data_IF_436499426982
#
_entry.id   IF_436499426982
#
_cell.length_a   1.000
_cell.length_b   1.000
_cell.length_c   1.000
_cell.angle_alpha   90.00
_cell.angle_beta   90.00
_cell.angle_gamma   90.00
#
_symmetry.space_group_name_H-M   'P 1'
#
loop_
_entity.id
_entity.type
_entity.pdbx_description
1 polymer ?
#
# COMPACT_ATOMS: atom_id res chain seq x y z
N UNK A 1 -20.06 17.99 -36.39
CA UNK A 1 -19.71 17.00 -36.61
C UNK A 1 -18.27 16.86 -35.71
N UNK A 2 -17.48 17.98 -36.21
CA UNK A 2 -15.92 18.05 -35.58
C UNK A 2 -16.20 17.89 -33.57
N UNK A 3 -17.18 18.46 -33.22
CA UNK A 3 -17.71 18.89 -32.18
C UNK A 3 -17.97 17.61 -31.12
N UNK A 4 -18.83 16.66 -31.77
CA UNK A 4 -18.47 15.60 -31.47
C UNK A 4 -18.12 14.51 -31.25
N UNK A 5 -17.08 14.24 -32.43
CA UNK A 5 -15.78 13.44 -32.48
C UNK A 5 -14.99 13.94 -31.21
N UNK A 6 -14.97 15.26 -31.10
CA UNK A 6 -13.38 15.34 -30.06
C UNK A 6 -14.36 15.64 -28.79
N UNK A 7 -15.77 15.37 -28.57
CA UNK A 7 -16.41 15.27 -27.36
C UNK A 7 -16.01 13.41 -26.69
N UNK A 8 -16.51 12.61 -27.98
CA UNK A 8 -16.29 11.40 -27.82
C UNK A 8 -14.72 10.52 -27.69
N UNK A 9 -13.78 11.43 -28.35
CA UNK A 9 -12.30 11.34 -28.19
C UNK A 9 -11.94 11.22 -26.82
N UNK A 10 -12.65 12.67 -26.00
CA UNK A 10 -12.67 12.74 -24.50
C UNK A 10 -12.78 11.82 -23.89
N UNK A 11 -14.23 11.56 -23.68
CA UNK A 11 -14.78 10.51 -23.06
C UNK A 11 -13.83 9.05 -22.89
N UNK A 12 -13.43 9.08 -24.41
CA UNK A 12 -12.91 7.25 -24.19
C UNK A 12 -11.39 7.42 -23.65
N UNK A 13 -10.78 9.06 -23.62
CA UNK A 13 -9.28 9.10 -23.27
C UNK A 13 -9.84 9.04 -21.49
N UNK A 14 -10.85 9.82 -20.70
CA UNK A 14 -11.29 9.74 -19.90
C UNK A 14 -11.24 7.79 -19.41
N UNK A 15 -11.79 7.28 -19.87
CA UNK A 15 -12.37 5.70 -19.68
C UNK A 15 -10.96 4.93 -19.24
N UNK A 16 -9.92 4.83 -20.07
CA UNK A 16 -8.45 4.78 -19.92
C UNK A 16 -7.76 4.80 -18.85
N UNK A 17 -8.10 6.24 -17.92
CA UNK A 17 -7.57 6.47 -16.86
C UNK A 17 -8.00 5.83 -15.91
N UNK A 18 -8.63 4.62 -15.52
CA UNK A 18 -9.35 4.44 -14.32
C UNK A 18 -8.27 3.05 -14.81
N UNK A 19 -7.32 2.83 -14.89
CA UNK A 19 -6.45 1.84 -15.48
C UNK A 19 -6.05 1.31 -13.41
N UNK A 20 -6.48 0.26 -12.89
CA UNK A 20 -5.90 -0.04 -11.16
C UNK A 20 -4.67 -0.03 -11.40
N UNK A 21 -3.81 0.61 -10.91
CA UNK A 21 -2.19 0.37 -10.53
C UNK A 21 -1.96 -0.57 -9.70
N UNK A 22 -2.09 -1.67 -10.46
CA UNK A 22 -1.80 -3.06 -9.88
C UNK A 22 -0.32 -3.22 -9.84
N UNK A 23 0.05 -2.94 -8.24
CA UNK A 23 1.50 -3.84 -8.03
C UNK A 23 1.08 -5.15 -7.69
N UNK A 24 1.96 -5.55 -8.44
CA UNK A 24 1.60 -7.08 -9.32
C UNK A 24 2.46 -8.17 -7.86
N UNK A 25 3.04 -7.16 -6.81
CA UNK A 25 3.06 -8.27 -5.22
C UNK A 25 3.51 -6.76 -4.26
N UNK A 26 2.78 -7.08 -3.45
CA UNK A 26 2.68 -5.91 -2.34
C UNK A 26 3.88 -6.92 -1.12
N UNK A 27 4.62 -6.49 -0.96
CA UNK A 27 5.54 -6.81 0.20
C UNK A 27 5.54 -6.22 1.41
N UNK A 28 5.99 -6.02 2.49
CA UNK A 28 6.24 -5.88 3.77
C UNK A 28 7.22 -6.71 4.72
N UNK A 29 8.33 -5.20 4.92
CA UNK A 29 9.73 -5.79 6.12
C UNK A 29 9.06 -4.67 7.35
N UNK A 30 8.67 -5.86 8.34
CA UNK A 30 8.28 -4.95 10.00
C UNK A 30 9.70 -5.36 10.63
N UNK A 31 10.34 -4.71 11.22
CA UNK A 31 10.67 -4.42 12.60
C UNK A 31 10.43 -3.93 14.11
N UNK A 32 10.45 -4.81 14.74
CA UNK A 32 9.97 -4.50 16.08
C UNK A 32 11.80 -4.49 17.27
N UNK A 33 12.51 -3.49 17.17
CA UNK A 33 13.29 -3.45 17.96
C UNK A 33 13.18 -2.91 19.88
N UNK A 34 12.74 -4.49 20.46
CA UNK A 34 12.72 -4.53 22.06
C UNK A 34 13.99 -4.37 22.89
N UNK A 35 14.64 -5.79 22.15
CA UNK A 35 15.82 -6.37 23.15
C UNK A 35 17.05 -5.30 22.73
N UNK A 36 17.18 -3.94 23.43
CA UNK A 36 18.43 -3.51 23.20
C UNK A 36 19.41 -3.90 24.61
N UNK A 37 20.64 -3.77 24.24
CA UNK A 37 21.91 -4.39 24.83
C UNK A 37 22.55 -3.31 26.02
N UNK A 38 22.18 -2.32 25.95
CA UNK A 38 22.72 -1.31 26.76
C UNK A 38 21.70 -0.42 27.42
N UNK A 39 20.24 -0.31 27.46
CA UNK A 39 19.00 0.70 27.86
C UNK A 39 18.40 -0.83 28.11
N UNK A 40 16.92 0.04 29.13
CA UNK A 40 16.17 -0.96 29.08
C UNK A 40 15.13 -1.38 27.86
N UNK A 41 14.76 -2.51 28.07
CA UNK A 41 14.09 -3.15 26.76
C UNK A 41 12.42 -2.18 26.69
N UNK A 42 12.66 -1.94 25.53
CA UNK A 42 11.27 -1.14 25.19
C UNK A 42 9.86 -2.27 24.90
N UNK A 43 8.68 -1.23 25.91
CA UNK A 43 7.44 -2.28 26.35
C UNK A 43 6.84 -2.38 24.77
N UNK A 44 7.09 -1.54 23.31
CA UNK A 44 6.12 -1.47 22.59
C UNK A 44 6.41 -2.29 21.09
N UNK A 45 7.78 -2.00 20.82
CA UNK A 45 7.82 -2.46 19.57
C UNK A 45 7.82 -3.92 18.94
N UNK A 46 7.34 -4.62 19.84
CA UNK A 46 7.28 -6.28 19.10
C UNK A 46 6.03 -6.38 19.47
N UNK A 47 4.94 -5.68 20.31
CA UNK A 47 3.78 -5.64 19.69
C UNK A 47 3.10 -4.83 18.75
N UNK A 48 3.69 -3.46 18.61
CA UNK A 48 3.40 -2.75 17.37
C UNK A 48 3.86 -3.01 16.07
N UNK A 49 4.95 -3.73 15.81
CA UNK A 49 5.16 -4.96 14.74
C UNK A 49 3.99 -5.97 14.15
N UNK A 50 3.46 -6.32 15.51
CA UNK A 50 2.29 -7.46 14.86
C UNK A 50 1.47 -6.82 14.19
N UNK A 51 0.98 -5.46 15.25
CA UNK A 51 -0.32 -4.99 15.38
C UNK A 51 0.23 -4.28 13.42
N UNK A 52 1.18 -3.69 13.53
CA UNK A 52 1.52 -3.51 11.91
C UNK A 52 1.52 -4.06 10.59
N UNK A 53 1.80 -5.73 11.37
CA UNK A 53 2.25 -6.57 10.04
C UNK A 53 0.77 -7.03 9.91
N UNK A 54 0.02 -6.66 10.93
CA UNK A 54 -1.70 -7.78 11.31
C UNK A 54 -2.28 -6.95 10.04
N UNK A 55 -1.75 -5.87 10.22
CA UNK A 55 -2.27 -4.22 8.75
C UNK A 55 -1.97 -4.68 7.76
N UNK A 56 -0.67 -4.70 7.42
CA UNK A 56 0.08 -5.34 6.24
C UNK A 56 -0.62 -6.58 5.60
N UNK A 57 -0.96 -7.41 6.16
CA UNK A 57 -1.67 -8.57 5.66
C UNK A 57 -3.57 -8.41 5.52
N UNK A 58 -3.90 -7.80 6.11
CA UNK A 58 -5.29 -7.47 5.92
C UNK A 58 -5.63 -6.65 4.99
N UNK A 59 -4.30 -5.60 4.52
CA UNK A 59 -3.81 -4.86 3.23
C UNK A 59 -3.83 -5.79 1.91
N UNK A 60 -3.42 -7.02 2.29
CA UNK A 60 -3.32 -7.73 1.13
C UNK A 60 -1.51 -7.63 0.76
N UNK A 61 -0.80 -7.68 1.74
CA UNK A 61 0.67 -7.90 1.43
C UNK A 61 1.09 -9.20 2.10
N UNK A 62 2.22 -9.24 1.42
CA UNK A 62 3.10 -10.29 1.76
C UNK A 62 4.38 -9.71 3.10
N UNK A 63 3.77 -10.60 3.95
CA UNK A 63 4.70 -9.70 5.45
C UNK A 63 5.52 -10.67 6.31
#
# INVERSE_FOLDING_TARGET
>A
MLRCCMLLATLVLVAFTTLDARADRRVAFVIGNSAYQTIPALKNPDKDAEDVSSTFRQAGFEV
#
